data_IF_633097117411
#
_entry.id   IF_633097117411
#
_cell.length_a   1.000
_cell.length_b   1.000
_cell.length_c   1.000
_cell.angle_alpha   90.00
_cell.angle_beta   90.00
_cell.angle_gamma   90.00
#
_symmetry.space_group_name_H-M   'P 1'
#
loop_
_entity.id
_entity.type
_entity.pdbx_description
1 polymer ?
#
# COMPACT_ATOMS: atom_id res chain seq x y z
N UNK A 1 -13.98 52.20 50.77
CA UNK A 1 -12.96 51.20 50.00
C UNK A 1 -14.05 50.33 50.08
N UNK A 2 -14.88 50.05 48.81
CA UNK A 2 -16.08 48.54 48.68
C UNK A 2 -15.38 47.71 48.06
N UNK A 3 -15.83 46.58 49.14
CA UNK A 3 -15.48 45.21 48.96
C UNK A 3 -16.32 45.25 47.82
N UNK A 4 -15.62 44.76 46.31
CA UNK A 4 -16.35 43.66 45.36
C UNK A 4 -16.46 42.33 45.83
N UNK A 5 -17.08 42.35 46.53
CA UNK A 5 -17.93 40.59 46.54
C UNK A 5 -18.52 40.38 44.99
N UNK A 6 -18.61 39.09 44.84
CA UNK A 6 -19.21 38.57 43.36
C UNK A 6 -18.76 38.83 42.16
N UNK A 7 -17.86 38.44 41.75
CA UNK A 7 -17.07 37.35 40.61
C UNK A 7 -17.70 35.96 41.09
N UNK A 8 -19.17 35.86 39.90
CA UNK A 8 -19.76 34.90 40.28
C UNK A 8 -19.35 33.72 39.40
N UNK A 9 -18.68 32.61 40.37
CA UNK A 9 -17.89 31.55 39.69
C UNK A 9 -19.79 30.36 38.94
N UNK A 10 -18.83 30.44 37.91
CA UNK A 10 -19.91 29.29 36.87
C UNK A 10 -21.42 29.62 36.16
N UNK A 11 -21.27 30.70 35.39
CA UNK A 11 -22.56 30.00 34.28
C UNK A 11 -21.54 29.28 33.26
N UNK A 12 -22.36 28.38 33.24
CA UNK A 12 -22.72 26.92 32.42
C UNK A 12 -23.03 27.79 30.96
N UNK A 13 -21.72 28.01 29.90
CA UNK A 13 -21.90 28.54 28.83
C UNK A 13 -22.83 27.35 28.27
N UNK A 14 -24.07 27.90 27.60
CA UNK A 14 -25.00 26.73 27.07
C UNK A 14 -24.00 26.41 25.68
N UNK A 15 -24.03 25.44 25.48
CA UNK A 15 -23.30 24.82 23.69
C UNK A 15 -23.96 24.53 23.42
N UNK A 16 -24.84 24.59 22.04
CA UNK A 16 -25.35 23.92 20.96
C UNK A 16 -24.89 23.30 19.89
N UNK A 17 -25.18 22.44 18.94
CA UNK A 17 -24.87 21.68 17.91
C UNK A 17 -26.22 22.41 16.70
N UNK A 18 -26.27 22.91 15.69
CA UNK A 18 -26.88 22.17 14.61
C UNK A 18 -27.02 21.42 13.72
N UNK A 19 -27.97 19.98 13.65
CA UNK A 19 -27.68 18.98 12.89
C UNK A 19 -28.74 19.24 11.70
N UNK A 20 -28.44 19.22 10.40
CA UNK A 20 -29.17 19.01 9.16
C UNK A 20 -28.97 17.75 8.40
N UNK A 21 -30.15 16.84 8.37
CA UNK A 21 -29.44 15.88 6.93
C UNK A 21 -28.57 14.82 8.00
N UNK A 22 -28.66 14.86 9.26
CA UNK A 22 -27.41 14.09 9.61
C UNK A 22 -26.17 14.60 9.83
N UNK A 23 -26.17 15.80 9.06
CA UNK A 23 -24.69 16.88 9.61
C UNK A 23 -24.54 17.41 10.48
N UNK A 24 -23.87 17.72 11.07
CA UNK A 24 -23.44 19.04 12.23
C UNK A 24 -22.76 19.83 11.02
N UNK A 25 -23.63 20.93 11.60
CA UNK A 25 -23.67 22.28 10.83
C UNK A 25 -23.13 23.46 10.62
N UNK A 26 -23.21 23.46 12.12
CA UNK A 26 -22.44 24.18 13.37
C UNK A 26 -22.33 23.99 15.07
N UNK A 27 -21.12 24.38 15.33
CA UNK A 27 -21.34 23.84 17.35
C UNK A 27 -21.09 25.87 17.58
N UNK A 28 -22.25 26.36 18.48
CA UNK A 28 -22.07 27.29 18.82
C UNK A 28 -22.30 27.52 20.52
N UNK A 29 -21.71 28.66 20.93
CA UNK A 29 -21.51 28.57 22.11
C UNK A 29 -22.21 29.98 22.80
N UNK A 30 -23.38 29.92 23.32
CA UNK A 30 -24.74 30.77 23.97
C UNK A 30 -25.75 30.51 24.22
N UNK A 31 -26.74 31.76 23.79
CA UNK A 31 -28.19 31.36 24.21
C UNK A 31 -28.53 30.88 22.46
N UNK A 32 -29.67 30.24 22.22
CA UNK A 32 -30.03 29.61 21.17
C UNK A 32 -30.95 30.13 20.49
N UNK A 33 -31.02 30.13 19.02
CA UNK A 33 -31.75 30.67 18.04
C UNK A 33 -32.57 31.26 18.07
N UNK A 34 -33.62 32.35 18.70
CA UNK A 34 -35.45 32.54 18.09
C UNK A 34 -35.61 33.34 16.91
N UNK A 35 -36.45 32.84 15.76
CA UNK A 35 -37.17 31.39 15.76
C UNK A 35 -35.89 30.75 15.07
N UNK A 36 -36.35 29.10 15.81
CA UNK A 36 -35.42 27.76 14.88
C UNK A 36 -36.08 27.69 13.75
N UNK A 37 -34.83 27.26 12.74
CA UNK A 37 -34.83 26.59 12.06
C UNK A 37 -36.26 25.80 11.65
N UNK A 38 -36.89 25.35 10.87
CA UNK A 38 -37.64 23.88 11.04
C UNK A 38 -36.93 22.49 10.47
N UNK A 39 -35.97 23.26 9.66
CA UNK A 39 -35.18 22.04 8.80
C UNK A 39 -34.11 21.50 9.49
N UNK A 40 -33.47 22.43 11.05
CA UNK A 40 -32.18 22.69 11.78
C UNK A 40 -32.62 21.55 12.98
N UNK A 41 -31.73 20.33 13.49
CA UNK A 41 -32.08 19.82 14.26
C UNK A 41 -31.29 20.39 15.51
N UNK A 42 -31.51 21.06 16.63
CA UNK A 42 -30.76 21.94 17.69
C UNK A 42 -30.66 21.16 18.89
N UNK A 43 -29.62 20.51 19.42
CA UNK A 43 -29.43 19.88 20.31
C UNK A 43 -28.39 20.38 21.33
N UNK A 44 -28.67 20.55 22.36
CA UNK A 44 -27.88 21.43 23.94
C UNK A 44 -26.66 20.07 24.05
N UNK A 45 -25.75 20.47 23.98
CA UNK A 45 -24.13 19.36 24.63
C UNK A 45 -23.79 20.41 25.25
N UNK A 46 -22.93 19.54 26.40
CA UNK A 46 -22.01 20.34 27.16
C UNK A 46 -20.53 19.88 27.30
N UNK A 47 -19.53 20.45 26.73
CA UNK A 47 -18.26 20.27 26.43
C UNK A 47 -17.90 19.29 25.14
N UNK A 48 -18.24 19.49 24.15
CA UNK A 48 -18.31 18.83 23.38
C UNK A 48 -17.22 18.80 22.17
N UNK A 49 -16.56 17.50 21.56
CA UNK A 49 -15.48 17.72 20.46
C UNK A 49 -16.01 16.92 19.55
N UNK A 50 -17.23 17.26 18.78
CA UNK A 50 -17.62 17.06 17.65
C UNK A 50 -17.35 18.22 16.62
N UNK A 51 -17.00 17.48 15.85
CA UNK A 51 -16.46 18.61 14.61
C UNK A 51 -17.38 19.13 13.63
N UNK A 52 -17.66 20.39 12.86
CA UNK A 52 -18.35 20.42 12.24
C UNK A 52 -17.85 19.91 10.72
N UNK A 53 -19.28 19.55 9.93
CA UNK A 53 -19.10 18.30 9.04
C UNK A 53 -19.38 16.86 9.26
N UNK A 54 -19.11 16.55 10.33
CA UNK A 54 -19.23 15.34 10.58
C UNK A 54 -20.60 15.22 10.74
N UNK A 55 -20.55 13.32 10.46
CA UNK A 55 -21.93 12.86 10.18
C UNK A 55 -22.34 12.14 11.72
N UNK A 56 -23.52 12.82 12.29
CA UNK A 56 -23.93 12.35 13.81
C UNK A 56 -23.52 10.52 14.18
N UNK A 57 -24.10 9.77 12.76
CA UNK A 57 -24.21 8.61 13.19
C UNK A 57 -22.67 8.05 13.35
N UNK A 58 -21.61 8.47 13.10
CA UNK A 58 -20.21 8.33 13.42
C UNK A 58 -19.80 8.51 14.95
N UNK A 59 -20.80 9.07 15.84
CA UNK A 59 -20.24 9.08 17.15
C UNK A 59 -21.00 7.90 18.24
N UNK A 60 -20.66 7.70 18.55
CA UNK A 60 -21.34 5.93 19.76
C UNK A 60 -22.09 7.09 20.72
N UNK A 61 -21.08 8.17 21.16
CA UNK A 61 -22.21 9.29 22.27
C UNK A 61 -21.95 10.79 21.70
N UNK A 62 -22.79 11.36 20.75
CA UNK A 62 -23.06 12.90 20.54
C UNK A 62 -22.73 13.64 21.41
N UNK A 63 -23.53 13.48 22.47
CA UNK A 63 -23.63 14.30 23.80
C UNK A 63 -22.12 14.79 24.26
N UNK A 64 -20.74 13.82 24.15
CA UNK A 64 -19.29 13.47 24.27
C UNK A 64 -18.57 13.62 23.43
N UNK A 65 -19.10 13.53 22.25
CA UNK A 65 -18.41 13.57 20.85
C UNK A 65 -17.14 12.57 21.16
N UNK A 66 -17.76 11.15 21.63
CA UNK A 66 -17.42 10.04 20.98
C UNK A 66 -17.18 8.71 20.30
N UNK A 67 -16.38 9.32 19.09
CA UNK A 67 -16.93 8.29 17.85
C UNK A 67 -16.64 6.71 18.30
N UNK A 68 -17.28 5.81 17.26
CA UNK A 68 -17.24 4.62 17.14
C UNK A 68 -15.65 4.07 16.65
N UNK A 69 -15.36 2.61 17.17
CA UNK A 69 -14.08 2.13 16.62
C UNK A 69 -14.15 2.35 15.11
N UNK A 70 -13.24 2.75 14.44
CA UNK A 70 -12.79 2.81 13.03
C UNK A 70 -13.38 1.54 12.20
N UNK A 71 -13.25 0.42 12.86
CA UNK A 71 -13.66 -0.49 12.06
C UNK A 71 -15.22 -0.77 11.63
N UNK A 72 -16.33 -0.09 12.86
CA UNK A 72 -17.45 -0.06 12.64
C UNK A 72 -17.70 0.70 11.86
N UNK A 73 -17.12 2.07 11.82
CA UNK A 73 -17.17 3.25 10.59
C UNK A 73 -17.09 2.77 9.14
N UNK A 74 -15.78 1.78 9.47
CA UNK A 74 -16.07 1.17 8.15
C UNK A 74 -17.08 0.28 7.15
N UNK A 75 -17.10 -0.23 8.24
CA UNK A 75 -18.11 -1.64 8.14
C UNK A 75 -19.48 -1.15 7.47
N UNK A 76 -19.61 -0.04 8.45
CA UNK A 76 -21.10 0.59 8.06
C UNK A 76 -21.28 1.63 7.32
N UNK A 77 -20.12 1.98 6.22
CA UNK A 77 -19.82 2.65 4.89
C UNK A 77 -19.98 4.28 5.39
N UNK A 78 -18.99 4.61 6.62
CA UNK A 78 -19.57 5.88 7.01
C UNK A 78 -18.38 6.47 6.94
N UNK A 79 -17.33 5.68 6.74
CA UNK A 79 -15.85 6.15 6.25
C UNK A 79 -15.51 5.39 4.98
N UNK A 80 -15.09 5.48 4.10
CA UNK A 80 -14.06 5.18 3.28
C UNK A 80 -12.50 4.80 3.50
N UNK A 81 -12.38 3.38 2.73
CA UNK A 81 -10.88 3.52 3.43
C UNK A 81 -10.09 4.04 1.97
N UNK A 82 -8.91 4.76 2.69
CA UNK A 82 -8.52 5.76 1.64
C UNK A 82 -7.34 4.59 0.39
N UNK A 83 -7.22 4.78 -0.41
CA UNK A 83 -6.81 3.86 -1.43
C UNK A 83 -5.40 3.76 -1.03
N UNK A 84 -4.91 2.42 -1.59
CA UNK A 84 -4.10 1.88 -1.17
C UNK A 84 -3.24 1.68 0.44
N UNK A 85 -4.59 1.97 0.92
CA UNK A 85 -4.51 1.95 2.73
C UNK A 85 -5.28 0.88 2.88
N UNK A 86 -4.69 -0.36 4.19
CA UNK A 86 -6.21 -0.58 5.23
C UNK A 86 -5.97 -1.04 6.33
N UNK A 87 -7.61 -1.55 6.74
CA UNK A 87 -7.44 -1.63 8.39
C UNK A 87 -6.12 -2.13 8.97
N UNK A 88 -5.86 -1.89 9.86
CA UNK A 88 -4.89 -2.61 10.83
C UNK A 88 -6.01 -3.72 11.67
N UNK A 89 -5.01 -5.26 12.07
CA UNK A 89 -5.42 -6.32 12.58
C UNK A 89 -6.62 -5.66 13.97
N UNK A 90 -6.58 -4.82 14.67
CA UNK A 90 -7.19 -4.27 15.75
C UNK A 90 -8.07 -3.54 15.30
N UNK A 91 -7.86 -2.44 13.82
CA UNK A 91 -9.14 -1.96 13.79
C UNK A 91 -8.98 0.01 14.48
N UNK A 92 -8.05 -0.02 14.57
CA UNK A 92 -7.59 1.36 15.09
C UNK A 92 -6.91 2.15 13.97
N UNK A 93 -6.98 2.03 12.72
CA UNK A 93 -6.15 3.08 11.98
C UNK A 93 -5.22 2.10 10.55
N UNK A 94 -5.51 3.17 9.72
CA UNK A 94 -4.91 2.71 8.33
C UNK A 94 -3.64 2.79 8.21
N UNK A 95 -3.19 1.37 8.00
CA UNK A 95 -1.83 1.12 7.54
C UNK A 95 -1.89 0.92 5.65
N UNK A 96 -0.49 1.91 5.66
CA UNK A 96 0.01 1.27 3.87
C UNK A 96 -0.26 -0.16 3.61
N UNK A 97 -0.89 -0.54 2.40
CA UNK A 97 -1.10 -1.46 1.74
C UNK A 97 0.43 -2.44 1.42
N UNK A 98 0.85 -3.61 1.35
CA UNK A 98 1.88 -4.20 1.08
C UNK A 98 1.50 -4.07 -0.53
N UNK A 99 2.86 -4.19 -1.58
CA UNK A 99 2.45 -4.32 -2.79
C UNK A 99 1.50 -5.78 -3.40
N UNK A 100 2.25 -6.82 -2.45
CA UNK A 100 1.26 -7.88 -3.03
C UNK A 100 -0.07 -7.36 -2.55
N UNK A 101 -0.82 -6.63 -1.66
CA UNK A 101 -1.79 -6.59 -0.74
C UNK A 101 -2.22 -5.46 -2.19
N UNK A 102 -1.88 -4.65 -2.45
CA UNK A 102 -1.83 -3.83 -3.68
C UNK A 102 -1.77 -4.23 -4.89
N UNK A 103 -1.60 -5.35 -5.52
CA UNK A 103 -1.49 -6.28 -6.68
C UNK A 103 -3.29 -7.55 -6.22
N UNK A 104 -3.21 -7.58 -5.38
CA UNK A 104 -4.79 -8.76 -5.02
C UNK A 104 -5.57 -7.71 -5.01
N UNK A 105 -5.68 -6.34 -4.77
CA UNK A 105 -6.70 -5.37 -4.78
C UNK A 105 -6.70 -5.03 -5.79
N UNK A 106 -6.04 -5.17 -6.94
CA UNK A 106 -6.07 -4.74 -8.28
C UNK A 106 -5.56 -3.53 -8.74
N UNK A 107 -5.24 -2.44 -7.33
CA UNK A 107 -4.27 -1.29 -7.32
C UNK A 107 -3.45 -1.18 -8.30
N UNK A 108 -2.64 -2.44 -8.69
CA UNK A 108 -1.26 -2.59 -9.31
C UNK A 108 -1.38 -3.78 -10.05
N UNK A 109 -1.54 -3.94 -11.47
CA UNK A 109 -1.23 -4.76 -12.57
C UNK A 109 0.61 -4.98 -12.78
N UNK A 110 0.46 -6.59 -12.39
CA UNK A 110 1.55 -7.63 -12.66
C UNK A 110 1.82 -7.13 -14.46
N UNK A 111 2.79 -6.61 -14.51
CA UNK A 111 3.70 -6.68 -16.24
C UNK A 111 3.85 -7.89 -16.33
N UNK A 112 3.94 -8.26 -17.60
CA UNK A 112 4.06 -9.89 -18.47
C UNK A 112 5.47 -10.67 -17.23
N UNK A 113 6.38 -9.56 -17.17
CA UNK A 113 7.82 -10.27 -16.86
C UNK A 113 7.70 -9.80 -15.22
N UNK A 114 7.11 -10.06 -14.45
CA UNK A 114 6.70 -9.90 -12.86
C UNK A 114 6.00 -10.63 -12.58
N UNK A 115 6.76 -11.27 -11.10
CA UNK A 115 5.72 -12.01 -10.40
C UNK A 115 6.21 -11.45 -8.93
N UNK A 116 5.25 -12.02 -7.81
CA UNK A 116 5.06 -12.15 -6.21
C UNK A 116 6.05 -12.47 -5.88
N UNK A 117 7.07 -12.45 -5.15
CA UNK A 117 7.47 -13.49 -4.12
C UNK A 117 7.44 -12.88 -2.66
N UNK A 118 6.73 -12.98 -2.47
CA UNK A 118 6.13 -12.74 -1.09
C UNK A 118 5.11 -11.19 -1.29
N UNK A 119 5.99 -10.21 -0.25
CA UNK A 119 5.23 -9.11 -0.50
C UNK A 119 5.68 -8.06 -1.17
N UNK A 120 6.47 -8.52 -2.21
CA UNK A 120 7.82 -7.79 -2.99
C UNK A 120 7.54 -8.23 -5.00
N UNK A 121 7.40 -7.31 -5.40
CA UNK A 121 7.26 -7.42 -7.08
C UNK A 121 8.84 -7.16 -7.78
N UNK A 122 8.89 -8.88 -7.90
CA UNK A 122 10.44 -9.74 -8.72
C UNK A 122 10.26 -9.88 -10.05
N UNK A 123 11.10 -9.30 -11.10
CA UNK A 123 10.85 -10.09 -12.42
C UNK A 123 11.37 -11.42 -12.58
N UNK A 124 10.76 -11.82 -13.10
CA UNK A 124 10.58 -13.19 -13.81
C UNK A 124 12.31 -13.43 -14.36
N UNK A 125 12.61 -15.10 -14.38
CA UNK A 125 14.12 -15.01 -14.97
C UNK A 125 13.59 -15.06 -16.38
N UNK A 126 14.95 -15.69 -17.30
CA UNK A 126 14.83 -15.62 -18.44
C UNK A 126 14.20 -17.05 -18.84
N UNK A 127 14.49 -17.67 -17.74
CA UNK A 127 14.03 -19.54 -17.94
C UNK A 127 12.56 -19.20 -17.85
N UNK A 128 11.99 -19.05 -16.63
CA UNK A 128 10.61 -18.47 -16.28
C UNK A 128 9.41 -17.65 -17.44
N UNK A 129 10.12 -16.73 -17.94
CA UNK A 129 9.78 -15.83 -18.89
C UNK A 129 9.56 -16.57 -20.71
N UNK A 130 10.10 -17.49 -21.14
CA UNK A 130 10.74 -18.47 -22.01
C UNK A 130 9.71 -19.81 -21.60
N UNK A 131 9.95 -20.52 -20.41
CA UNK A 131 8.46 -21.29 -20.19
C UNK A 131 6.97 -20.87 -20.56
N UNK A 132 7.06 -19.74 -19.75
CA UNK A 132 5.41 -19.04 -19.97
C UNK A 132 5.11 -18.40 -21.41
N UNK A 133 6.23 -18.62 -22.63
CA UNK A 133 6.23 -18.08 -23.68
C UNK A 133 5.72 -16.21 -23.45
N UNK A 134 6.47 -16.11 -23.13
CA UNK A 134 6.85 -14.22 -22.84
C UNK A 134 7.46 -13.87 -23.50
N UNK A 135 9.02 -14.93 -23.54
CA UNK A 135 9.99 -14.13 -25.13
C UNK A 135 10.02 -14.95 -25.84
N UNK A 136 10.45 -15.13 -26.95
CA UNK A 136 10.52 -15.68 -27.95
C UNK A 136 12.18 -17.05 -27.79
N UNK A 137 11.73 -17.94 -28.48
CA UNK A 137 13.29 -18.88 -28.43
C UNK A 137 13.76 -17.82 -29.11
N UNK A 138 14.03 -17.18 -30.19
CA UNK A 138 15.61 -16.19 -30.60
C UNK A 138 16.07 -15.24 -29.59
N UNK A 139 15.02 -15.11 -28.57
CA UNK A 139 15.39 -13.66 -27.07
C UNK A 139 16.08 -14.74 -26.11
N UNK A 140 15.14 -16.12 -25.75
CA UNK A 140 15.93 -16.86 -24.91
C UNK A 140 17.57 -17.31 -25.42
N UNK A 141 17.74 -17.73 -26.78
CA UNK A 141 19.08 -18.17 -26.95
C UNK A 141 19.88 -16.96 -27.33
N UNK A 142 19.59 -15.86 -27.79
CA UNK A 142 20.57 -14.95 -27.17
C UNK A 142 20.99 -14.32 -25.89
N UNK A 143 20.51 -14.67 -25.27
CA UNK A 143 20.18 -14.51 -23.75
C UNK A 143 21.15 -15.68 -23.29
N UNK A 144 21.16 -16.64 -23.64
CA UNK A 144 21.66 -17.94 -23.47
C UNK A 144 23.41 -17.77 -24.08
N UNK A 145 23.57 -17.05 -25.28
CA UNK A 145 25.04 -16.87 -26.21
C UNK A 145 25.75 -15.64 -25.21
N UNK A 146 24.82 -14.43 -24.95
CA UNK A 146 25.88 -14.32 -23.89
C UNK A 146 26.34 -14.61 -22.94
N UNK A 147 26.01 -15.56 -22.14
CA UNK A 147 26.45 -16.44 -21.07
C UNK A 147 27.61 -17.43 -21.25
N UNK A 148 27.28 -17.93 -22.44
CA UNK A 148 28.41 -18.75 -22.71
C UNK A 148 29.91 -17.61 -23.52
N UNK A 149 29.42 -16.94 -24.37
CA UNK A 149 30.52 -16.05 -24.93
C UNK A 149 31.29 -15.11 -23.56
N UNK A 150 30.72 -14.92 -22.40
CA UNK A 150 31.63 -14.75 -21.16
C UNK A 150 32.20 -15.49 -20.61
N UNK A 151 31.43 -17.11 -20.58
CA UNK A 151 31.60 -18.32 -19.54
C UNK A 151 33.57 -18.86 -20.67
N UNK A 152 33.06 -18.85 -22.00
CA UNK A 152 34.27 -18.47 -22.85
C UNK A 152 35.13 -17.84 -22.60
N UNK A 153 35.14 -16.82 -22.79
CA UNK A 153 36.29 -15.85 -22.24
C UNK A 153 36.90 -16.05 -20.90
N UNK A 154 36.29 -16.36 -20.21
CA UNK A 154 36.80 -16.44 -18.74
C UNK A 154 37.94 -17.91 -18.42
N UNK A 155 36.77 -19.24 -18.93
CA UNK A 155 37.48 -20.76 -18.82
C UNK A 155 37.77 -21.00 -19.84
N UNK A 156 37.47 -21.06 -21.35
CA UNK A 156 37.98 -21.75 -22.31
C UNK A 156 39.43 -21.18 -22.85
N UNK A 157 39.15 -19.11 -23.25
CA UNK A 157 40.21 -18.82 -24.19
C UNK A 157 41.53 -18.91 -23.37
N UNK A 158 41.50 -19.25 -22.84
CA UNK A 158 42.81 -19.40 -22.05
C UNK A 158 43.99 -20.80 -22.74
N UNK A 159 42.67 -22.49 -22.24
CA UNK A 159 43.06 -23.36 -22.80
C UNK A 159 42.81 -23.52 -23.85
N UNK A 160 42.72 -22.48 -24.67
CA UNK A 160 42.36 -22.91 -25.95
C UNK A 160 43.82 -22.88 -26.66
N UNK A 161 44.40 -21.30 -25.74
CA UNK A 161 45.80 -20.70 -26.17
C UNK A 161 46.92 -21.67 -25.96
N UNK A 162 46.71 -22.77 -25.06
CA UNK A 162 47.79 -23.78 -24.45
C UNK A 162 47.26 -24.99 -25.25
N UNK A 163 46.32 -25.46 -26.07
CA UNK A 163 45.83 -26.14 -27.03
C UNK A 163 46.98 -25.87 -28.03
N UNK A 164 47.11 -24.23 -28.65
CA UNK A 164 47.81 -23.78 -29.69
C UNK A 164 49.16 -23.98 -29.62
N UNK A 165 49.94 -23.95 -28.34
CA UNK A 165 50.99 -23.88 -28.14
C UNK A 165 51.49 -25.59 -28.11
N UNK A 166 50.49 -26.72 -27.63
CA UNK A 166 51.34 -27.72 -28.06
C UNK A 166 51.56 -28.23 -26.27
N UNK A 167 50.57 -26.96 -25.36
CA UNK A 167 50.91 -27.39 -24.09
C UNK A 167 49.51 -27.88 -22.81
N UNK A 168 48.83 -28.32 -23.81
CA UNK A 168 47.40 -28.75 -23.13
C UNK A 168 46.93 -30.24 -24.21
N UNK A 169 46.52 -30.74 -24.18
CA UNK A 169 46.07 -32.29 -25.13
C UNK A 169 44.04 -31.08 -24.92
N UNK A 170 43.77 -31.44 -26.84
CA UNK A 170 42.70 -30.74 -27.18
C UNK A 170 41.17 -31.56 -26.84
N UNK A 171 41.67 -32.66 -26.48
CA UNK A 171 40.34 -33.30 -25.40
C UNK A 171 39.89 -32.63 -24.26
N UNK A 172 40.36 -31.69 -23.43
CA UNK A 172 40.75 -30.68 -21.90
C UNK A 172 39.78 -29.44 -22.09
N UNK A 173 40.33 -29.03 -23.61
CA UNK A 173 39.91 -27.93 -24.19
C UNK A 173 38.10 -28.19 -24.47
N UNK A 174 38.03 -29.46 -25.53
CA UNK A 174 36.73 -29.85 -25.65
C UNK A 174 35.50 -30.08 -24.84
N UNK A 175 36.05 -30.51 -23.55
CA UNK A 175 35.19 -31.15 -22.27
C UNK A 175 34.88 -30.33 -21.86
N UNK A 176 35.77 -28.93 -21.67
CA UNK A 176 35.31 -27.54 -21.21
C UNK A 176 34.21 -26.94 -21.20
N UNK A 177 34.44 -26.86 -22.86
CA UNK A 177 33.73 -26.42 -24.05
C UNK A 177 32.24 -27.08 -23.88
N UNK A 178 31.94 -28.10 -23.96
CA UNK A 178 31.06 -29.65 -23.68
C UNK A 178 30.15 -29.06 -22.39
N UNK A 179 31.01 -28.40 -21.40
CA UNK A 179 30.57 -28.72 -19.77
C UNK A 179 29.75 -27.12 -19.95
N UNK A 180 30.64 -25.91 -20.45
CA UNK A 180 29.57 -25.03 -20.54
C UNK A 180 28.61 -25.01 -21.42
N UNK A 181 28.41 -25.30 -22.72
CA UNK A 181 27.43 -26.12 -23.44
C UNK A 181 26.12 -26.47 -22.55
N UNK A 182 26.54 -27.12 -21.62
CA UNK A 182 25.55 -28.14 -20.54
C UNK A 182 25.00 -27.02 -19.65
N UNK A 183 25.80 -26.28 -18.86
CA UNK A 183 25.36 -25.40 -18.13
C UNK A 183 24.30 -24.59 -18.64
N UNK A 184 24.49 -24.26 -19.85
CA UNK A 184 23.53 -23.30 -20.50
C UNK A 184 23.01 -23.54 -21.80
N UNK A 185 22.03 -24.19 -21.35
CA UNK A 185 21.71 -25.08 -22.68
C UNK A 185 20.85 -24.15 -23.43
N UNK A 186 20.99 -24.16 -24.91
CA UNK A 186 20.13 -23.53 -25.86
C UNK A 186 18.88 -24.05 -26.27
N UNK A 187 17.80 -23.71 -26.77
CA UNK A 187 16.35 -23.91 -26.91
C UNK A 187 16.32 -24.77 -28.46
N UNK A 188 16.18 -25.98 -28.68
CA UNK A 188 16.09 -26.24 -30.26
C UNK A 188 14.75 -26.10 -31.22
#
# INVERSE_FOLDING_TARGET
>A
MEIRKNRKIGSKQMEYLEIKDNIVIGHYCGEMPEPKEPDIEYRIIDGCSVNIGDDVRMYADLDKGVLKPLKTLVDEKLIEVPEGKKLNDEGTEFIDMTEADKVNAGLVALQADEKLEGDVIVKKTQEELYAEGVISKEEYNTYIDGLREAAYRSETDKLGLEVLRGELDKSVWLEKIAEIKNRYPKVC
#
